data_IF_741193052487
#
_entry.id   IF_741193052487
#
_cell.length_a   1.000
_cell.length_b   1.000
_cell.length_c   1.000
_cell.angle_alpha   90.00
_cell.angle_beta   90.00
_cell.angle_gamma   90.00
#
_symmetry.space_group_name_H-M   'P 1'
#
loop_
_entity.id
_entity.type
_entity.pdbx_description
1 polymer ?
#
# COMPACT_ATOMS: atom_id res chain seq x y z
N UNK A 1 23.77 -26.86 -38.06
CA UNK A 1 22.87 -25.72 -37.95
C UNK A 1 22.15 -25.39 -38.95
N UNK A 2 20.87 -25.15 -38.34
CA UNK A 2 20.37 -24.38 -36.95
C UNK A 2 19.16 -25.51 -36.80
N UNK A 3 18.62 -24.33 -36.02
CA UNK A 3 17.73 -23.52 -35.72
C UNK A 3 17.53 -23.56 -34.01
N UNK A 4 18.35 -22.33 -33.42
CA UNK A 4 17.86 -21.79 -32.15
C UNK A 4 16.15 -20.78 -32.19
N UNK A 5 15.40 -21.47 -31.75
CA UNK A 5 13.89 -20.81 -31.15
C UNK A 5 14.22 -19.97 -30.39
N UNK A 6 14.58 -18.80 -30.06
CA UNK A 6 14.55 -18.12 -28.79
C UNK A 6 12.74 -17.42 -29.15
N UNK A 7 12.00 -18.36 -28.01
CA UNK A 7 10.81 -17.59 -27.70
C UNK A 7 10.44 -16.41 -27.11
N UNK A 8 10.17 -15.09 -27.78
CA UNK A 8 9.60 -14.08 -27.10
C UNK A 8 9.22 -13.81 -26.06
N UNK A 9 9.40 -12.92 -25.30
CA UNK A 9 8.67 -12.09 -24.61
C UNK A 9 7.59 -12.49 -23.86
N UNK A 10 7.60 -12.51 -22.34
CA UNK A 10 6.53 -12.33 -21.44
C UNK A 10 6.32 -11.25 -21.07
N UNK A 11 5.08 -10.84 -22.20
CA UNK A 11 4.13 -9.56 -21.57
C UNK A 11 3.11 -10.11 -21.04
N UNK A 12 3.14 -9.14 -19.57
CA UNK A 12 2.56 -9.17 -18.31
C UNK A 12 0.85 -8.77 -18.85
N UNK A 13 0.29 -9.43 -19.83
CA UNK A 13 -1.13 -8.68 -19.92
C UNK A 13 -1.97 -8.60 -18.39
N UNK A 14 -1.82 -6.68 -17.69
CA UNK A 14 -2.59 -6.77 -16.58
C UNK A 14 -4.31 -6.58 -17.57
N UNK A 15 -5.00 -7.56 -17.03
CA UNK A 15 -6.23 -7.40 -17.50
C UNK A 15 -7.03 -6.34 -16.21
N UNK A 16 -7.23 -5.35 -17.64
CA UNK A 16 -8.36 -4.49 -16.56
C UNK A 16 -9.21 -5.34 -16.69
N UNK A 17 -9.96 -5.56 -16.34
CA UNK A 17 -11.33 -5.88 -16.26
C UNK A 17 -12.29 -5.00 -14.73
N UNK A 18 -12.83 -3.97 -15.53
CA UNK A 18 -13.84 -3.48 -14.59
C UNK A 18 -14.81 -4.11 -14.08
N UNK A 19 -15.08 -4.24 -12.39
CA UNK A 19 -16.40 -5.09 -11.90
C UNK A 19 -17.50 -3.83 -12.34
N UNK A 20 -18.68 -4.89 -12.64
CA UNK A 20 -19.41 -4.33 -13.45
C UNK A 20 -20.52 -4.16 -11.67
N UNK A 21 -20.94 -2.92 -11.78
CA UNK A 21 -21.68 -2.05 -10.35
C UNK A 21 -21.15 -0.43 -9.87
N UNK A 22 -20.40 0.28 -10.79
CA UNK A 22 -20.40 1.60 -10.31
C UNK A 22 -21.66 2.22 -11.14
N UNK A 23 -22.45 3.00 -10.30
CA UNK A 23 -23.99 3.64 -10.49
C UNK A 23 -23.56 4.68 -10.42
N UNK A 24 -23.01 5.76 -11.03
CA UNK A 24 -22.74 7.14 -10.97
C UNK A 24 -24.35 7.82 -10.22
N UNK A 25 -24.07 7.97 -8.77
CA UNK A 25 -24.93 8.38 -8.00
C UNK A 25 -24.11 9.85 -7.37
N UNK A 26 -24.35 11.28 -8.14
CA UNK A 26 -24.26 12.49 -7.06
C UNK A 26 -24.97 12.12 -5.87
N UNK A 27 -24.78 12.12 -4.61
CA UNK A 27 -25.07 13.11 -3.87
C UNK A 27 -23.93 12.78 -2.60
N UNK A 28 -23.47 13.58 -1.83
CA UNK A 28 -23.02 14.08 -0.81
C UNK A 28 -22.50 13.31 0.00
N UNK A 29 -21.10 13.89 0.56
CA UNK A 29 -20.19 13.08 1.99
C UNK A 29 -19.78 12.01 1.99
N UNK A 30 -18.49 12.01 0.95
CA UNK A 30 -17.32 11.19 1.63
C UNK A 30 -15.99 12.21 1.22
N UNK A 31 -15.57 12.67 2.18
CA UNK A 31 -14.14 13.62 2.21
C UNK A 31 -13.15 12.66 1.02
N UNK A 32 -13.49 13.12 -0.10
CA UNK A 32 -12.72 11.92 -0.92
C UNK A 32 -10.95 12.42 -0.39
N UNK A 33 -9.92 11.86 0.12
CA UNK A 33 -8.66 12.05 0.30
C UNK A 33 -7.92 12.07 -1.40
N UNK A 34 -8.05 13.31 -1.31
CA UNK A 34 -7.58 13.54 -3.07
C UNK A 34 -5.84 14.19 -2.95
N UNK A 35 -5.10 13.35 -1.91
CA UNK A 35 -3.57 13.00 -2.43
C UNK A 35 -3.22 11.66 -2.13
N UNK A 36 -2.33 10.92 -3.03
CA UNK A 36 -1.58 9.61 -2.73
C UNK A 36 -0.19 10.26 -1.57
N UNK A 37 -0.51 11.35 -2.06
CA UNK A 37 0.95 11.84 -0.98
C UNK A 37 0.64 12.09 0.33
N UNK A 38 -0.71 12.23 0.81
CA UNK A 38 -1.67 12.03 1.99
C UNK A 38 -1.19 10.77 2.84
N UNK A 39 -0.46 10.32 3.70
CA UNK A 39 -0.31 8.69 4.26
C UNK A 39 -1.66 9.07 4.71
N UNK A 40 -1.99 7.31 5.11
CA UNK A 40 -3.34 7.16 5.70
C UNK A 40 -2.96 7.39 7.12
N UNK A 41 -3.31 7.52 8.14
CA UNK A 41 -3.27 7.32 9.72
C UNK A 41 -3.75 5.96 9.83
N UNK A 42 -3.31 5.29 10.85
CA UNK A 42 -3.97 3.89 11.57
C UNK A 42 -5.57 4.64 11.87
N UNK A 43 -5.93 5.83 12.50
CA UNK A 43 -7.13 6.39 12.37
C UNK A 43 -8.14 5.70 11.20
N UNK A 44 -7.29 6.37 10.55
CA UNK A 44 -8.21 6.30 8.86
C UNK A 44 -8.20 4.81 8.34
N UNK A 45 -7.01 4.06 8.68
CA UNK A 45 -7.04 2.38 7.81
C UNK A 45 -7.96 2.09 9.04
N UNK A 46 -8.43 2.09 10.05
CA UNK A 46 -9.21 1.71 10.85
C UNK A 46 -10.38 1.82 10.62
N UNK A 47 -11.24 2.74 10.30
CA UNK A 47 -12.42 3.20 9.34
C UNK A 47 -12.64 2.43 8.65
N UNK A 48 -11.38 2.04 7.21
CA UNK A 48 -11.57 1.66 6.18
C UNK A 48 -11.88 0.16 6.28
N UNK A 49 -10.85 -0.59 6.93
CA UNK A 49 -10.81 -1.90 7.51
C UNK A 49 -11.62 -2.63 8.26
N UNK A 50 -12.68 -1.45 9.03
CA UNK A 50 -13.97 -1.75 9.88
C UNK A 50 -15.08 -1.34 9.31
N UNK A 51 -15.03 -0.46 7.90
CA UNK A 51 -16.17 -0.35 7.40
C UNK A 51 -17.23 -1.51 6.98
N UNK A 52 -18.47 -1.16 7.56
CA UNK A 52 -19.79 -2.49 7.49
C UNK A 52 -20.06 -2.66 6.28
N UNK A 53 -19.89 -1.87 5.51
CA UNK A 53 -20.77 -2.19 3.74
C UNK A 53 -19.41 -1.94 3.07
N UNK A 54 -18.27 -2.50 3.28
CA UNK A 54 -16.98 -2.42 2.29
C UNK A 54 -16.08 -2.48 2.67
N UNK A 55 -15.54 -3.41 3.43
CA UNK A 55 -14.23 -3.72 4.51
C UNK A 55 -12.85 -3.53 4.10
N UNK A 56 -12.01 -2.81 3.53
CA UNK A 56 -10.90 -2.89 3.07
C UNK A 56 -10.23 -3.72 3.75
N UNK A 57 -9.29 -4.68 3.08
CA UNK A 57 -8.02 -5.32 3.47
C UNK A 57 -6.60 -4.88 3.11
N UNK A 58 -5.58 -5.28 3.54
CA UNK A 58 -4.14 -4.72 3.39
C UNK A 58 -3.98 -5.98 2.72
N UNK A 59 -2.96 -6.01 1.98
CA UNK A 59 -3.07 -6.76 0.52
C UNK A 59 -1.49 -7.25 0.38
N UNK A 60 -1.09 -6.28 1.05
CA UNK A 60 0.69 -6.02 0.86
C UNK A 60 1.20 -4.96 1.68
N UNK A 61 2.48 -5.26 2.15
CA UNK A 61 3.39 -4.04 3.09
C UNK A 61 4.98 -4.14 2.67
N UNK A 62 4.74 -2.88 2.52
CA UNK A 62 6.38 -2.56 2.10
C UNK A 62 7.32 -1.75 2.99
N UNK A 63 8.27 -1.91 3.93
CA UNK A 63 8.58 -0.86 4.49
C UNK A 63 9.89 -0.56 4.28
N UNK A 64 9.70 0.55 4.31
CA UNK A 64 11.22 1.19 3.90
C UNK A 64 11.84 1.66 5.11
N UNK A 65 12.98 1.81 4.88
CA UNK A 65 14.48 2.32 6.21
C UNK A 65 14.62 3.34 5.84
N UNK A 66 14.93 4.11 6.60
CA UNK A 66 15.18 5.53 6.35
C UNK A 66 16.85 5.12 6.97
N UNK A 67 17.93 4.95 5.83
CA UNK A 67 19.20 4.86 6.64
C UNK A 67 19.95 5.55 7.41
N UNK A 68 19.47 7.37 7.14
CA UNK A 68 19.94 8.27 8.11
C UNK A 68 19.49 8.42 9.35
N UNK A 69 18.10 8.25 9.87
CA UNK A 69 17.27 8.31 10.83
C UNK A 69 16.84 6.57 11.59
N UNK A 70 17.26 5.46 10.77
CA UNK A 70 16.82 4.05 11.01
C UNK A 70 15.48 4.26 11.14
N UNK A 71 14.48 5.11 11.01
CA UNK A 71 12.97 5.51 10.79
C UNK A 71 12.73 4.33 9.65
N UNK A 72 11.36 3.31 10.11
CA UNK A 72 10.91 2.88 9.40
C UNK A 72 9.85 3.61 8.69
N UNK A 73 9.18 3.69 7.44
CA UNK A 73 8.25 4.23 6.78
C UNK A 73 7.59 3.02 5.86
N UNK A 74 6.36 2.53 6.36
CA UNK A 74 5.38 1.61 6.36
C UNK A 74 4.56 2.03 4.74
N UNK A 75 4.32 1.05 4.04
CA UNK A 75 3.84 1.76 2.70
C UNK A 75 2.53 0.55 2.34
N UNK A 76 1.42 0.61 2.33
CA UNK A 76 0.65 -0.51 2.22
C UNK A 76 -0.40 -0.74 1.17
N UNK A 77 -0.88 -1.45 0.46
CA UNK A 77 -2.06 -1.72 -0.81
C UNK A 77 -3.11 -1.90 -0.22
N UNK A 78 -4.19 -1.77 -0.42
CA UNK A 78 -5.56 -1.81 0.55
C UNK A 78 -6.28 -2.49 -0.86
N UNK A 79 -7.47 -3.16 -0.73
CA UNK A 79 -8.57 -4.16 -1.55
C UNK A 79 -9.06 -3.06 -2.46
N UNK A 80 -9.56 -1.90 -1.58
CA UNK A 80 -10.58 -0.96 -2.29
C UNK A 80 -9.76 -0.08 -2.78
N UNK A 81 -8.26 0.09 -2.42
CA UNK A 81 -7.72 1.44 -3.75
C UNK A 81 -6.65 1.14 -3.68
N UNK A 82 -6.37 1.41 -5.31
CA UNK A 82 -5.24 1.38 -6.11
C UNK A 82 -3.75 2.50 -5.70
N UNK A 83 -2.70 1.49 -5.41
CA UNK A 83 -1.40 2.11 -5.25
C UNK A 83 -0.83 1.56 -3.84
N UNK A 84 0.66 2.21 -3.41
CA UNK A 84 1.01 2.37 -2.28
C UNK A 84 0.53 3.49 -1.71
N UNK A 85 0.07 3.15 -0.18
CA UNK A 85 -0.32 4.24 0.40
C UNK A 85 0.52 4.22 1.76
N UNK A 86 1.08 5.20 1.78
CA UNK A 86 2.03 5.54 3.26
C UNK A 86 1.29 5.14 4.59
N UNK A 87 1.75 4.45 5.59
CA UNK A 87 1.48 4.44 6.99
C UNK A 87 1.91 5.45 7.56
N UNK A 88 0.92 6.07 8.40
CA UNK A 88 1.25 7.18 9.34
C UNK A 88 0.66 7.06 11.01
N UNK A 89 1.89 6.78 11.47
CA UNK A 89 1.08 6.05 13.26
C UNK A 89 -0.02 7.57 13.76
N UNK A 90 0.22 8.81 13.40
CA UNK A 90 -0.80 9.69 13.98
C UNK A 90 -0.66 10.56 12.53
N UNK A 91 -1.48 11.53 12.49
CA UNK A 91 -2.07 12.56 11.10
C UNK A 91 -1.05 13.10 10.96
N UNK A 92 -0.79 13.59 12.26
CA UNK A 92 0.75 14.78 12.16
C UNK A 92 2.02 14.17 12.59
N UNK A 93 2.43 12.76 12.66
CA UNK A 93 3.63 12.19 13.02
C UNK A 93 4.51 11.84 11.69
N UNK A 94 3.57 11.74 10.47
CA UNK A 94 4.48 11.77 9.64
C UNK A 94 4.36 10.40 8.86
N UNK A 95 4.60 9.87 7.47
CA UNK A 95 5.43 8.63 7.33
C UNK A 95 6.13 7.89 8.10
N UNK A 96 7.72 8.58 8.55
CA UNK A 96 8.66 8.61 9.39
C UNK A 96 8.63 8.53 11.12
N UNK A 97 7.54 7.24 11.48
CA UNK A 97 7.84 7.66 13.20
C UNK A 97 7.68 6.07 13.43
N UNK A 98 7.88 4.63 12.46
CA UNK A 98 7.72 3.72 13.16
C UNK A 98 9.32 3.10 13.14
N UNK A 99 9.41 3.46 14.85
CA UNK A 99 11.22 3.22 15.73
C UNK A 99 11.39 1.50 15.72
N UNK A 100 10.08 0.80 15.59
CA UNK A 100 10.25 -0.82 15.34
C UNK A 100 9.16 -1.77 14.88
N UNK A 101 9.95 -2.74 14.23
CA UNK A 101 8.86 -3.25 13.25
C UNK A 101 7.98 -4.45 14.08
N UNK A 102 8.40 -4.53 14.98
CA UNK A 102 7.64 -5.33 16.19
C UNK A 102 6.48 -4.82 16.71
N UNK A 103 6.44 -3.14 16.51
CA UNK A 103 5.12 -2.79 16.93
C UNK A 103 4.17 -2.45 15.79
N UNK A 104 4.91 -2.38 14.43
CA UNK A 104 4.34 -2.15 13.33
C UNK A 104 3.47 -3.55 12.72
N UNK A 105 4.11 -4.66 13.26
CA UNK A 105 3.88 -6.35 13.13
C UNK A 105 2.20 -6.41 14.35
N UNK A 106 2.48 -5.77 15.23
CA UNK A 106 1.03 -6.08 16.11
C UNK A 106 0.06 -5.15 15.83
N UNK A 107 0.11 -3.67 14.88
CA UNK A 107 -0.69 -2.90 14.96
C UNK A 107 -1.65 -3.61 13.07
N UNK A 108 -0.50 -3.77 12.47
CA UNK A 108 -0.84 -4.45 11.43
C UNK A 108 -2.06 -5.73 11.76
N UNK A 109 -1.33 -6.84 12.76
CA UNK A 109 -2.14 -7.91 12.87
C UNK A 109 -3.27 -7.53 13.64
N UNK A 110 -3.56 -6.42 14.35
CA UNK A 110 -4.85 -5.60 14.59
C UNK A 110 -5.92 -5.71 13.73
N UNK A 111 -5.27 -4.97 12.61
CA UNK A 111 -6.26 -5.14 11.44
C UNK A 111 -6.34 -6.67 10.20
N UNK A 112 -5.83 -7.67 10.69
CA UNK A 112 -6.03 -8.94 10.45
C UNK A 112 -4.73 -9.06 9.18
N UNK A 113 -3.87 -8.37 9.30
CA UNK A 113 -2.58 -8.64 8.44
C UNK A 113 -2.22 -9.38 8.83
N UNK A 114 -1.41 -10.68 8.13
CA UNK A 114 -0.79 -12.15 8.81
C UNK A 114 0.58 -11.92 8.03
N UNK A 115 0.84 -11.31 6.77
CA UNK A 115 1.37 -11.28 5.49
C UNK A 115 2.87 -11.03 5.94
N UNK A 116 3.77 -11.11 5.14
CA UNK A 116 5.35 -11.04 5.02
C UNK A 116 5.25 -8.99 4.96
N UNK A 117 6.40 -8.48 5.88
CA UNK A 117 6.81 -7.28 5.66
C UNK A 117 7.95 -7.15 5.16
N UNK A 118 7.77 -6.60 4.00
CA UNK A 118 9.23 -6.56 3.38
C UNK A 118 10.33 -4.72 3.50
N UNK A 119 11.17 -5.41 3.88
CA UNK A 119 12.17 -4.07 4.50
C UNK A 119 13.08 -4.15 3.30
N UNK A 120 12.81 -2.83 2.83
CA UNK A 120 13.62 -2.39 1.63
C UNK A 120 14.52 -1.13 1.88
N UNK A 121 15.77 -0.60 1.70
CA UNK A 121 16.29 0.41 2.10
C UNK A 121 16.00 1.51 1.19
N UNK A 122 15.99 2.60 1.85
CA UNK A 122 15.73 4.15 1.40
C UNK A 122 16.55 4.09 -0.32
N UNK A 123 16.59 3.97 -1.42
CA UNK A 123 17.12 4.44 -2.47
C UNK A 123 17.52 3.05 -3.38
N UNK A 124 16.81 2.16 -2.84
CA UNK A 124 16.37 1.64 -3.47
C UNK A 124 15.94 0.98 -4.90
N UNK A 125 16.46 0.81 -6.23
CA UNK A 125 15.76 0.73 -7.44
C UNK A 125 14.32 -0.11 -7.44
N UNK A 126 14.32 -0.70 -6.61
CA UNK A 126 12.62 -1.48 -6.35
C UNK A 126 11.34 -0.74 -5.55
N UNK A 127 11.66 0.34 -5.19
CA UNK A 127 10.89 1.65 -4.63
C UNK A 127 10.55 2.25 -5.67
N UNK A 128 10.92 2.97 -6.43
CA UNK A 128 11.01 3.43 -7.72
C UNK A 128 10.03 2.70 -8.77
N UNK A 129 10.19 1.25 -9.13
CA UNK A 129 9.67 0.50 -9.27
C UNK A 129 8.01 0.16 -8.98
N UNK A 130 7.93 0.11 -7.88
CA UNK A 130 7.21 0.01 -7.07
C UNK A 130 6.18 1.36 -6.90
N UNK A 131 6.53 2.37 -7.50
CA UNK A 131 6.04 3.51 -7.05
C UNK A 131 6.21 4.32 -5.80
N UNK A 132 6.92 4.20 -5.37
CA UNK A 132 7.22 4.91 -4.00
C UNK A 132 8.80 5.38 -4.10
N UNK A 133 8.32 6.85 -3.73
CA UNK A 133 9.57 7.62 -3.74
C UNK A 133 10.09 8.43 -2.58
#
# INVERSE_FOLDING_TARGET
MPLVEIAESDEIVISQQPCPGYRDGEDSAGETVRNPRQGISEADLRKVVMDANSPARILRVVVVEVATTADLAPYLVLSDRAGWHPLALRRHEGVKAWGDLRTLRKVLAGFGYSGRLHVIPQGDPLLARLGID
#
